data_IF_795783360042
#
_entry.id   IF_795783360042
#
_cell.length_a   1.000
_cell.length_b   1.000
_cell.length_c   1.000
_cell.angle_alpha   90.00
_cell.angle_beta   90.00
_cell.angle_gamma   90.00
#
_symmetry.space_group_name_H-M   'P 1'
#
loop_
_entity.id
_entity.type
_entity.pdbx_description
1 polymer ?
#
# COMPACT_ATOMS: atom_id res chain seq x y z
N UNK A 1 23.72 -5.82 5.33
CA UNK A 1 22.55 -4.77 5.83
C UNK A 1 21.78 -5.09 4.73
N UNK A 2 22.14 -4.52 3.76
CA UNK A 2 21.02 -4.29 2.35
C UNK A 2 20.57 -5.68 1.66
N UNK A 3 21.29 -6.65 1.54
CA UNK A 3 20.75 -8.09 1.54
C UNK A 3 19.15 -8.59 2.36
N UNK A 4 19.36 -7.79 3.79
CA UNK A 4 18.26 -8.22 4.86
C UNK A 4 16.58 -7.52 4.17
N UNK A 5 17.30 -6.19 3.79
CA UNK A 5 16.43 -5.35 3.78
C UNK A 5 15.47 -5.63 2.41
N UNK A 6 16.11 -5.78 1.63
CA UNK A 6 15.26 -6.83 0.49
C UNK A 6 14.81 -8.02 0.41
N UNK A 7 15.24 -8.85 1.06
CA UNK A 7 14.40 -10.31 1.90
C UNK A 7 13.30 -9.92 2.66
N UNK A 8 13.14 -9.25 3.25
CA UNK A 8 11.84 -8.20 4.29
C UNK A 8 11.14 -7.91 3.25
N UNK A 9 11.35 -6.46 2.14
CA UNK A 9 10.40 -6.30 1.64
C UNK A 9 9.80 -7.50 0.44
N UNK A 10 10.39 -8.10 0.35
CA UNK A 10 10.41 -9.08 -1.03
C UNK A 10 9.27 -9.82 -0.81
N UNK A 11 9.12 -10.50 0.66
CA UNK A 11 8.25 -10.99 1.46
C UNK A 11 7.20 -10.79 1.85
N UNK A 12 7.03 -9.09 2.22
CA UNK A 12 5.40 -8.46 2.18
C UNK A 12 5.27 -8.62 0.77
N UNK A 13 5.62 -7.96 0.29
CA UNK A 13 5.06 -7.75 -1.79
C UNK A 13 4.45 -9.65 -2.59
N UNK A 14 5.58 -10.38 -2.13
CA UNK A 14 4.72 -11.93 -2.43
C UNK A 14 3.46 -12.37 -1.78
N UNK A 15 3.51 -11.41 -0.37
CA UNK A 15 2.44 -12.06 0.57
C UNK A 15 0.50 -10.78 -0.01
N UNK A 16 1.15 -9.85 -0.17
CA UNK A 16 0.28 -8.75 -0.67
C UNK A 16 -0.94 -8.96 -1.19
N UNK A 17 -2.06 -9.07 -1.09
CA UNK A 17 -2.89 -8.60 -1.64
C UNK A 17 -2.79 -7.59 -3.01
N UNK A 18 -3.24 -7.69 -4.08
CA UNK A 18 -3.62 -6.86 -5.22
C UNK A 18 -4.89 -6.64 -5.76
N UNK A 19 -5.19 -5.51 -5.97
CA UNK A 19 -7.08 -5.21 -6.65
C UNK A 19 -6.76 -4.48 -7.49
N UNK A 20 -6.38 -4.57 -8.70
CA UNK A 20 -6.60 -4.00 -9.68
C UNK A 20 -7.61 -2.78 -10.28
N UNK A 21 -9.05 -3.45 -9.48
CA UNK A 21 -10.32 -2.60 -9.79
C UNK A 21 -10.58 -1.43 -9.33
N UNK A 22 -10.11 -0.95 -8.36
CA UNK A 22 -10.94 0.05 -7.40
C UNK A 22 -11.62 0.88 -8.59
N UNK A 23 -12.82 1.23 -7.96
CA UNK A 23 -13.09 2.47 -8.17
C UNK A 23 -14.69 2.96 -7.10
N UNK A 24 -13.78 2.89 -6.24
CA UNK A 24 -14.70 3.53 -5.19
C UNK A 24 -14.81 5.27 -5.22
N UNK A 25 -15.37 5.90 -5.05
CA UNK A 25 -15.72 7.71 -5.40
C UNK A 25 -14.90 7.75 -3.83
N UNK A 26 -14.42 7.52 -2.40
CA UNK A 26 -14.20 8.12 -1.53
C UNK A 26 -12.99 7.39 -1.09
N UNK A 27 -11.81 7.94 -0.78
CA UNK A 27 -10.67 7.05 -0.12
C UNK A 27 -11.05 6.12 1.15
N UNK A 28 -12.03 6.66 1.68
CA UNK A 28 -12.44 5.59 3.06
C UNK A 28 -12.75 4.69 2.49
N UNK A 29 -13.57 4.25 1.56
CA UNK A 29 -14.04 2.78 0.69
C UNK A 29 -13.03 2.37 0.27
N UNK A 30 -11.95 2.91 -0.09
CA UNK A 30 -10.96 2.13 -1.01
C UNK A 30 -9.99 1.73 0.15
N UNK A 31 -10.03 2.33 1.39
CA UNK A 31 -9.30 1.84 2.30
C UNK A 31 -10.13 0.35 2.94
N UNK A 32 -11.22 0.72 2.96
CA UNK A 32 -12.26 -0.57 3.54
C UNK A 32 -11.79 -1.90 2.72
N UNK A 33 -11.78 -1.37 1.42
CA UNK A 33 -11.93 -2.82 0.16
C UNK A 33 -10.54 -3.13 0.51
N UNK A 34 -9.01 -2.55 0.75
CA UNK A 34 -7.91 -2.86 0.63
C UNK A 34 -7.80 -4.02 1.88
N UNK A 35 -8.40 -3.00 3.20
CA UNK A 35 -8.95 -4.20 4.34
C UNK A 35 -9.45 -5.36 4.15
N UNK A 36 -10.48 -5.50 3.55
CA UNK A 36 -11.25 -6.60 2.68
C UNK A 36 -10.54 -7.65 2.08
N UNK A 37 -9.31 -6.82 0.94
CA UNK A 37 -8.29 -7.69 0.36
C UNK A 37 -7.78 -8.68 1.43
N UNK A 38 -7.29 -7.80 2.55
CA UNK A 38 -6.34 -8.48 3.47
C UNK A 38 -7.26 -9.80 4.14
N UNK A 39 -8.38 -9.70 4.91
CA UNK A 39 -9.31 -10.66 5.27
C UNK A 39 -9.25 -11.80 4.22
N UNK A 40 -9.84 -11.56 3.28
CA UNK A 40 -9.81 -12.34 1.71
C UNK A 40 -8.49 -13.14 1.47
N UNK A 41 -7.52 -12.90 1.69
CA UNK A 41 -6.30 -13.47 1.56
C UNK A 41 -5.74 -13.89 2.46
N UNK A 42 -6.52 -13.79 3.76
CA UNK A 42 -5.98 -15.23 5.29
C UNK A 42 -5.06 -13.85 5.64
N UNK A 43 -4.75 -12.86 5.78
CA UNK A 43 -3.74 -11.79 6.30
C UNK A 43 -4.13 -10.86 7.21
N UNK A 44 -5.70 -10.90 7.59
CA UNK A 44 -5.61 -10.08 8.73
C UNK A 44 -7.09 -10.98 8.89
N UNK A 45 -7.16 -11.15 10.28
CA UNK A 45 -8.60 -12.11 10.93
C UNK A 45 -9.63 -10.79 10.83
N UNK A 46 -10.60 -12.07 10.42
CA UNK A 46 -12.56 -11.24 9.92
C UNK A 46 -12.54 -9.88 11.17
N UNK A 47 -12.46 -10.87 12.36
CA UNK A 47 -12.63 -10.33 13.55
C UNK A 47 -11.91 -8.55 14.00
N UNK A 48 -10.79 -8.52 13.14
CA UNK A 48 -9.71 -7.87 12.90
C UNK A 48 -10.42 -6.65 12.14
N UNK A 49 -11.31 -6.57 11.44
CA UNK A 49 -11.73 -5.49 10.49
C UNK A 49 -11.76 -4.29 10.25
N UNK A 50 -12.88 -4.50 11.69
CA UNK A 50 -13.53 -3.09 11.60
C UNK A 50 -12.60 -2.44 12.50
N UNK A 51 -11.76 -2.37 13.72
CA UNK A 51 -11.03 -2.41 14.57
C UNK A 51 -10.01 -1.35 13.14
N UNK A 52 -9.11 -2.04 12.34
CA UNK A 52 -8.42 -2.10 11.59
C UNK A 52 -8.51 -0.77 10.86
N UNK A 53 -9.87 -0.80 10.12
CA UNK A 53 -10.44 0.24 9.71
C UNK A 53 -10.62 1.71 10.51
N UNK A 54 -10.75 1.29 11.47
CA UNK A 54 -11.24 2.93 12.40
C UNK A 54 -9.99 3.54 12.58
N UNK A 55 -8.84 2.36 13.15
CA UNK A 55 -7.77 3.27 13.22
C UNK A 55 -6.93 3.81 11.67
N UNK A 56 -6.83 3.17 10.60
CA UNK A 56 -6.62 3.90 9.39
C UNK A 56 -7.76 5.21 9.02
N UNK A 57 -8.60 5.15 9.28
CA UNK A 57 -9.42 5.80 9.28
C UNK A 57 -9.14 7.38 10.16
N UNK A 58 -9.16 6.51 11.52
CA UNK A 58 -8.38 7.61 12.66
C UNK A 58 -7.18 8.72 11.94
N UNK A 59 -6.05 7.87 11.53
CA UNK A 59 -4.97 8.72 10.74
C UNK A 59 -5.03 9.20 10.17
N UNK A 60 -5.73 9.29 8.63
CA UNK A 60 -6.33 9.86 7.79
C UNK A 60 -7.44 11.13 7.72
N UNK A 61 -7.49 11.11 9.05
CA UNK A 61 -8.41 12.38 10.10
C UNK A 61 -7.38 13.43 10.90
N UNK A 62 -6.78 12.70 11.29
CA UNK A 62 -5.98 13.26 12.59
C UNK A 62 -4.16 13.19 12.32
N UNK A 63 -4.06 13.01 11.04
CA UNK A 63 -2.74 12.97 10.34
C UNK A 63 -2.12 13.54 9.60
N UNK A 64 -3.11 13.91 8.94
CA UNK A 64 -3.04 14.45 7.59
C UNK A 64 -3.08 13.27 6.18
N UNK A 65 -2.65 14.40 5.14
CA UNK A 65 -2.94 13.61 4.09
C UNK A 65 -1.73 12.62 3.53
N UNK A 66 -2.16 11.20 3.35
CA UNK A 66 -1.58 10.30 2.54
C UNK A 66 -1.43 10.08 1.54
N UNK A 67 -2.01 11.46 0.58
CA UNK A 67 -1.85 11.21 -0.82
C UNK A 67 0.00 11.79 -1.21
N UNK A 68 0.55 11.29 -2.16
CA UNK A 68 1.99 11.58 -2.55
C UNK A 68 1.54 12.61 -3.39
N UNK A 69 2.69 12.86 -4.07
CA UNK A 69 3.07 13.13 -5.50
C UNK A 69 2.82 12.01 -6.71
N UNK A 70 2.56 11.79 -7.68
CA UNK A 70 2.78 11.48 -8.99
C UNK A 70 1.62 10.16 -8.99
N UNK A 71 0.37 10.58 -8.28
CA UNK A 71 -0.79 9.58 -8.16
C UNK A 71 -0.36 8.81 -6.93
N UNK A 72 0.40 8.46 -6.03
CA UNK A 72 0.09 7.95 -5.21
C UNK A 72 0.10 8.03 -3.82
N UNK A 73 -0.98 7.31 -3.36
CA UNK A 73 -1.83 7.42 -1.80
C UNK A 73 -1.16 5.52 -1.36
N UNK A 74 -0.67 5.87 0.44
CA UNK A 74 -0.23 5.26 1.49
C UNK A 74 -1.00 5.32 2.23
N UNK A 75 -1.95 5.07 2.71
CA UNK A 75 -2.93 4.68 3.61
C UNK A 75 -2.41 4.18 5.04
N UNK A 76 -2.15 3.90 6.00
CA UNK A 76 -1.33 3.50 6.97
C UNK A 76 -1.62 3.73 8.29
N UNK A 77 -1.36 2.94 9.32
CA UNK A 77 -1.53 3.04 10.25
C UNK A 77 -0.86 1.93 11.18
N UNK A 78 -0.78 2.16 12.56
CA UNK A 78 0.04 1.17 13.84
C UNK A 78 -1.06 1.10 14.36
N UNK A 79 -1.30 -0.60 13.76
CA UNK A 79 -2.28 -1.88 14.37
C UNK A 79 -1.45 -2.44 15.55
N UNK A 80 -2.24 -2.21 16.82
CA UNK A 80 -1.74 -2.90 18.00
C UNK A 80 -1.70 -4.38 17.99
N UNK A 81 -2.68 -5.21 17.30
CA UNK A 81 -3.44 -6.44 17.39
C UNK A 81 -2.15 -6.91 15.95
N UNK A 82 -0.99 -6.43 15.52
CA UNK A 82 -0.32 -6.96 14.55
C UNK A 82 0.82 -7.52 15.43
N UNK A 83 1.54 -8.68 14.66
CA UNK A 83 2.91 -9.23 14.75
C UNK A 83 4.09 -8.76 14.24
N UNK A 84 2.65 -8.89 13.42
CA UNK A 84 3.90 -8.23 11.61
C UNK A 84 2.95 -6.91 10.91
N UNK A 85 4.22 -6.71 9.72
CA UNK A 85 3.19 -5.74 8.70
C UNK A 85 2.15 -6.50 7.62
N UNK A 86 1.27 -6.01 7.68
CA UNK A 86 0.62 -6.27 6.12
C UNK A 86 -0.20 -5.24 5.04
N UNK A 87 0.58 -5.57 4.31
CA UNK A 87 0.36 -4.56 3.31
C UNK A 87 -0.75 -4.76 1.88
N UNK A 88 -1.76 -4.21 1.33
CA UNK A 88 -2.12 -4.81 0.76
C UNK A 88 -2.44 -2.92 -0.61
N UNK A 89 -2.03 -3.53 -2.34
CA UNK A 89 -1.86 -2.87 -2.85
C UNK A 89 -3.19 -2.81 -4.04
N UNK A 90 -3.91 -1.68 -4.39
CA UNK A 90 -4.68 -1.26 -5.51
C UNK A 90 -4.73 -0.27 -6.64
N UNK A 91 -5.33 -0.92 -7.66
CA UNK A 91 -4.77 0.50 -8.54
C UNK A 91 -6.05 0.93 -9.44
N UNK A 92 -6.35 1.99 -8.74
CA UNK A 92 -7.76 2.74 -9.47
C UNK A 92 -7.52 3.55 -11.10
N UNK A 93 -7.69 2.99 -12.04
CA UNK A 93 -7.20 3.68 -13.82
C UNK A 93 -7.79 4.75 -13.11
N UNK A 94 -9.21 4.99 -13.22
CA UNK A 94 -10.12 7.12 -13.31
C UNK A 94 -9.07 7.50 -12.52
N UNK A 95 -8.57 7.01 -11.17
CA UNK A 95 -7.90 8.19 -10.47
C UNK A 95 -8.89 8.44 -9.21
N UNK A 96 -8.67 8.70 -8.35
CA UNK A 96 -9.36 9.84 -7.05
C UNK A 96 -8.63 10.70 -6.64
N UNK A 97 -9.73 11.66 -6.37
CA UNK A 97 -8.97 13.03 -5.45
C UNK A 97 -8.61 12.43 -4.23
N UNK A 98 -7.78 12.37 -3.89
CA UNK A 98 -7.29 12.26 -2.38
C UNK A 98 -6.55 13.75 -1.57
N UNK A 99 -6.75 14.82 -2.42
CA UNK A 99 -6.29 15.84 -1.67
C UNK A 99 -4.42 16.38 -1.89
N UNK A 100 -3.61 15.57 -2.70
CA UNK A 100 -1.87 15.43 -2.95
C UNK A 100 -1.64 16.85 -2.87
N UNK A 101 -0.98 17.67 -3.21
CA UNK A 101 -0.14 18.78 -2.98
C UNK A 101 -0.17 19.18 -4.69
N UNK A 102 0.59 18.07 -5.42
CA UNK A 102 0.94 18.07 -6.54
C UNK A 102 -0.46 17.85 -7.03
N UNK A 103 -2.23 18.02 -6.44
CA UNK A 103 -3.23 18.13 -7.39
C UNK A 103 -3.71 17.18 -8.09
N UNK A 104 -2.75 15.57 -8.37
CA UNK A 104 -2.93 14.98 -9.03
C UNK A 104 -4.20 13.84 -8.51
N UNK A 105 -4.79 12.97 -9.42
CA UNK A 105 -5.54 12.03 -8.63
C UNK A 105 -5.09 11.29 -7.74
N UNK A 106 -4.91 10.48 -6.94
CA UNK A 106 -4.43 8.85 -6.66
C UNK A 106 -4.94 8.03 -7.41
N UNK A 107 -3.93 6.66 -7.56
CA UNK A 107 -4.38 5.86 -8.84
C UNK A 107 -3.75 4.83 -8.09
N UNK A 108 -2.17 5.02 -7.93
CA UNK A 108 -1.87 3.51 -7.01
C UNK A 108 -1.99 4.22 -5.26
N UNK A 109 -2.72 2.36 -4.76
CA UNK A 109 -3.08 3.14 -3.90
C UNK A 109 -2.06 1.58 -2.51
N UNK A 110 -1.35 1.95 -1.69
CA UNK A 110 -0.67 1.04 -0.71
C UNK A 110 -1.03 1.25 0.63
N UNK A 111 -2.19 0.18 1.13
CA UNK A 111 -2.25 0.10 2.59
C UNK A 111 -1.77 -0.72 3.37
N UNK A 112 -0.79 -0.11 4.49
CA UNK A 112 0.16 -0.96 5.36
C UNK A 112 -0.44 -0.77 6.89
N UNK A 113 -0.72 -1.72 7.36
CA UNK A 113 -0.82 -1.99 9.34
C UNK A 113 0.43 -2.21 9.21
N UNK A 114 0.80 -1.62 10.59
CA UNK A 114 2.21 -2.31 10.94
C UNK A 114 2.09 -2.39 12.37
N UNK A 115 3.08 -3.03 13.02
CA UNK A 115 2.80 -3.45 14.00
C UNK A 115 3.83 -2.35 14.83
N UNK A 116 3.48 -2.16 16.00
CA UNK A 116 3.89 -1.56 16.99
C UNK A 116 5.31 -1.51 17.80
N UNK A 117 4.97 -2.97 17.83
CA UNK A 117 6.14 -3.62 18.30
C UNK A 117 7.69 -3.77 16.72
N UNK A 118 7.16 -3.48 15.46
CA UNK A 118 8.49 -3.64 14.86
C UNK A 118 8.64 -2.13 13.96
N UNK A 119 8.67 -0.62 14.71
CA UNK A 119 8.78 -0.22 14.10
C UNK A 119 9.26 0.25 12.68
N UNK A 120 10.64 -0.47 13.00
CA UNK A 120 12.06 -0.40 12.04
C UNK A 120 11.03 -0.90 10.86
N UNK A 121 10.47 -1.80 10.64
CA UNK A 121 9.69 -2.85 9.94
C UNK A 121 8.86 -1.84 9.08
N UNK A 122 8.09 -0.82 9.43
CA UNK A 122 7.55 0.55 8.71
C UNK A 122 8.21 1.24 7.98
N UNK A 123 9.48 1.46 8.92
CA UNK A 123 9.79 2.65 8.01
C UNK A 123 10.57 2.21 6.80
N UNK A 124 11.56 0.83 6.77
CA UNK A 124 11.90 0.26 5.86
C UNK A 124 11.18 0.07 4.83
N UNK A 125 9.53 -0.38 4.52
CA UNK A 125 9.06 -0.95 3.70
C UNK A 125 8.65 0.52 3.22
N UNK A 126 8.53 1.29 4.15
CA UNK A 126 7.73 2.38 3.20
C UNK A 126 8.58 3.15 2.50
N UNK A 127 10.19 3.15 2.86
CA UNK A 127 11.29 3.64 1.94
C UNK A 127 11.70 3.02 1.01
N UNK A 128 11.39 1.62 1.08
CA UNK A 128 11.55 0.52 -0.38
C UNK A 128 10.64 0.92 -1.20
N UNK A 129 8.92 0.71 -1.08
CA UNK A 129 8.22 0.59 -1.78
C UNK A 129 7.98 2.67 -2.63
N UNK A 130 8.49 3.30 -1.80
CA UNK A 130 8.50 5.10 -2.04
C UNK A 130 9.37 4.59 -3.59
N UNK A 131 10.61 4.34 -2.74
CA UNK A 131 12.07 4.17 -3.99
C UNK A 131 11.56 3.55 -5.21
N UNK A 132 10.46 2.63 -5.48
CA UNK A 132 10.25 1.66 -6.68
C UNK A 132 9.30 2.65 -7.42
N UNK A 133 8.16 3.07 -6.42
CA UNK A 133 6.75 4.18 -6.90
C UNK A 133 7.53 5.13 -7.47
N UNK A 134 8.52 6.10 -7.26
CA UNK A 134 8.80 7.42 -8.11
C UNK A 134 9.91 6.74 -9.41
N UNK A 135 10.31 6.05 -9.43
CA UNK A 135 10.04 5.60 -11.15
C UNK A 135 9.27 5.45 -11.80
N UNK A 136 9.28 6.61 -12.66
CA UNK A 136 7.71 7.02 -13.52
C UNK A 136 7.70 5.35 -14.40
N UNK A 137 8.48 4.28 -14.68
CA UNK A 137 8.04 3.48 -15.84
C UNK A 137 7.81 2.29 -15.10
N UNK A 138 7.87 2.41 -13.48
CA UNK A 138 7.11 1.32 -12.64
C UNK A 138 5.77 1.55 -12.47
N UNK A 139 5.60 2.79 -12.35
CA UNK A 139 4.00 3.55 -12.22
C UNK A 139 3.17 2.95 -13.46
N UNK A 140 3.67 3.61 -14.66
CA UNK A 140 3.44 3.37 -16.08
C UNK A 140 2.40 1.94 -16.09
N UNK A 141 4.07 0.77 -16.19
CA UNK A 141 3.75 -0.26 -16.54
C UNK A 141 2.39 -1.09 -15.38
N UNK A 142 2.47 -0.25 -14.12
CA UNK A 142 1.48 -0.74 -12.58
C UNK A 142 0.32 -0.54 -13.60
N UNK A 143 -0.31 0.54 -13.92
CA UNK A 143 -1.29 0.71 -14.42
C UNK A 143 -2.10 0.33 -15.95
N UNK A 144 -0.91 -0.40 -16.60
CA UNK A 144 -1.11 -0.80 -18.21
C UNK A 144 -1.20 -2.41 -17.42
N UNK A 145 -1.06 -3.03 -16.58
CA UNK A 145 -1.07 -4.35 -16.11
C UNK A 145 -2.60 -4.93 -15.86
N UNK A 146 -2.61 -5.72 -16.31
CA UNK A 146 -4.46 -6.84 -16.39
C UNK A 146 -3.95 -7.57 -15.34
N UNK A 147 -2.65 -8.13 -14.88
CA UNK A 147 -3.05 -9.09 -13.93
C UNK A 147 -2.26 -8.98 -12.38
N UNK A 148 -2.87 -8.90 -11.50
CA UNK A 148 -2.23 -8.98 -10.36
C UNK A 148 -0.49 -9.38 -10.25
N UNK A 149 -0.55 -10.45 -10.65
CA UNK A 149 1.27 -11.30 -10.41
C UNK A 149 1.99 -10.17 -11.22
N UNK A 150 1.78 -9.56 -12.67
CA UNK A 150 2.53 -8.20 -13.45
C UNK A 150 2.73 -7.63 -12.49
N UNK A 151 1.77 -6.95 -11.46
CA UNK A 151 2.04 -5.62 -10.61
C UNK A 151 2.93 -6.42 -9.55
N UNK A 152 2.85 -7.31 -8.95
CA UNK A 152 3.60 -8.06 -8.45
C UNK A 152 5.27 -8.40 -8.81
N UNK A 153 5.15 -8.99 -9.86
CA UNK A 153 6.61 -8.91 -10.47
C UNK A 153 7.07 -7.29 -10.66
N UNK A 154 6.58 -6.28 -10.98
CA UNK A 154 7.18 -5.01 -11.61
C UNK A 154 7.69 -4.61 -10.13
N UNK A 155 7.18 -4.83 -8.68
CA UNK A 155 6.96 -4.41 -7.61
C UNK A 155 8.74 -5.11 -7.03
N UNK A 156 8.56 -6.59 -7.11
CA UNK A 156 9.59 -7.33 -6.77
C UNK A 156 10.83 -7.41 -7.59
N UNK A 157 11.47 -6.41 -8.94
CA UNK A 157 11.89 -6.52 -10.13
C UNK A 157 13.33 -5.50 -9.44
N UNK A 158 14.61 -5.97 -9.53
CA UNK A 158 15.70 -5.38 -8.75
C UNK A 158 15.72 -3.81 -9.77
N UNK A 159 15.53 -3.09 -8.44
CA UNK A 159 16.26 -1.47 -8.98
C UNK A 159 18.30 -1.96 -9.36
N UNK A 160 18.33 -1.25 -10.69
CA UNK A 160 19.82 -1.04 -10.39
C UNK A 160 20.58 -0.11 -9.73
N UNK A 161 21.31 0.15 -8.87
CA UNK A 161 22.10 1.25 -8.95
C UNK A 161 22.59 2.26 -9.61
N UNK A 162 22.56 2.92 -10.17
CA UNK A 162 23.38 4.09 -10.83
C UNK A 162 24.11 4.43 -10.50
#
# INVERSE_FOLDING_TARGET
>A
MYQTLCVEYDEIIRTAPIVLNLNETLKVDVAMHLIDALVEAGRLAPELRNAAFADVHAREVLGGCTALANGISIPHCRFAALEDIRVAIGVHHDGLDCGAMDGMPSRIFVLVLSSPKQPKAHIRFLSEINRRLLLPEIREHILLANDPEAVRALLLKPIEES
#
